data_IF_104531032995
#
_entry.id   IF_104531032995
#
_cell.length_a   1.000
_cell.length_b   1.000
_cell.length_c   1.000
_cell.angle_alpha   90.00
_cell.angle_beta   90.00
_cell.angle_gamma   90.00
#
_symmetry.space_group_name_H-M   'P 1'
#
loop_
_entity.id
_entity.type
_entity.pdbx_description
1 polymer ?
#
# COMPACT_ATOMS: atom_id res chain seq x y z
N UNK A 1 -9.76 8.94 -25.99
CA UNK A 1 -10.45 7.72 -25.82
C UNK A 1 -10.14 6.26 -25.36
N UNK A 2 -10.04 6.03 -24.07
CA UNK A 2 -9.85 4.29 -24.02
C UNK A 2 -10.89 3.22 -24.75
N UNK A 3 -10.70 2.93 -25.82
CA UNK A 3 -10.94 1.77 -26.10
C UNK A 3 -11.00 0.54 -25.10
N UNK A 4 -10.86 0.36 -24.14
CA UNK A 4 -10.26 -0.96 -23.43
C UNK A 4 -11.77 -1.44 -23.78
N UNK A 5 -11.13 -2.83 -23.85
CA UNK A 5 -12.55 -4.42 -23.35
C UNK A 5 -12.03 -4.65 -22.11
N UNK A 6 -12.78 -4.42 -21.19
CA UNK A 6 -12.73 -5.30 -19.74
C UNK A 6 -12.86 -6.62 -19.80
N UNK A 7 -12.15 -7.37 -19.33
CA UNK A 7 -11.46 -8.79 -19.24
C UNK A 7 -12.46 -9.37 -18.32
N UNK A 8 -13.20 -10.16 -18.55
CA UNK A 8 -14.19 -10.98 -18.16
C UNK A 8 -13.43 -12.22 -17.29
N UNK A 9 -13.23 -12.24 -15.91
CA UNK A 9 -12.37 -13.30 -15.30
C UNK A 9 -12.74 -14.77 -14.77
N UNK A 10 -12.06 -15.46 -15.80
CA UNK A 10 -12.45 -16.75 -15.29
C UNK A 10 -12.81 -17.22 -13.98
N UNK A 11 -13.10 -18.15 -13.37
CA UNK A 11 -13.25 -18.66 -12.05
C UNK A 11 -11.28 -18.93 -11.55
N UNK A 12 -10.98 -19.33 -12.22
CA UNK A 12 -9.31 -19.53 -12.18
C UNK A 12 -8.12 -18.62 -12.04
N UNK A 13 -9.31 -17.35 -12.53
CA UNK A 13 -8.21 -16.27 -12.32
C UNK A 13 -8.66 -15.76 -11.38
N UNK A 14 -10.18 -15.27 -11.26
CA UNK A 14 -10.55 -15.15 -9.51
C UNK A 14 -9.91 -15.32 -8.27
N UNK A 15 -9.95 -16.94 -8.38
CA UNK A 15 -9.08 -17.71 -7.00
C UNK A 15 -7.87 -16.81 -7.16
N UNK A 16 -6.91 -17.11 -8.14
CA UNK A 16 -5.59 -16.29 -8.43
C UNK A 16 -6.07 -15.02 -7.91
N UNK A 17 -6.44 -14.21 -7.97
CA UNK A 17 -6.75 -12.78 -7.30
C UNK A 17 -7.15 -12.70 -6.16
N UNK A 18 -7.85 -13.55 -5.51
CA UNK A 18 -8.13 -13.75 -4.02
C UNK A 18 -6.91 -13.86 -3.41
N UNK A 19 -5.77 -14.94 -3.39
CA UNK A 19 -4.95 -15.36 -3.22
C UNK A 19 -3.87 -14.16 -3.08
N UNK A 20 -3.32 -13.45 -3.94
CA UNK A 20 -2.54 -12.50 -4.26
C UNK A 20 -3.58 -11.39 -3.31
N UNK A 21 -4.64 -11.05 -3.45
CA UNK A 21 -5.01 -10.05 -2.81
C UNK A 21 -5.37 -10.13 -1.18
N UNK A 22 -5.59 -11.29 -0.71
CA UNK A 22 -5.44 -11.81 0.67
C UNK A 22 -3.45 -11.41 1.14
N UNK A 23 -2.55 -11.64 0.63
CA UNK A 23 -1.27 -11.40 0.55
C UNK A 23 -1.12 -10.33 0.86
N UNK A 24 -1.38 -9.49 -0.09
CA UNK A 24 -1.00 -7.89 -0.32
C UNK A 24 -1.37 -7.35 0.88
N UNK A 25 -2.95 -7.83 1.43
CA UNK A 25 -3.28 -7.21 2.72
C UNK A 25 -2.86 -7.94 3.85
N UNK A 26 -1.98 -8.88 4.24
CA UNK A 26 -2.00 -9.42 4.74
C UNK A 26 -0.18 -8.47 4.98
N UNK A 27 0.46 -8.37 4.51
CA UNK A 27 1.61 -7.70 4.28
C UNK A 27 1.47 -5.78 5.03
N UNK A 28 0.07 -5.27 4.36
CA UNK A 28 -0.36 -4.27 5.06
C UNK A 28 -0.53 -4.16 6.40
N UNK A 29 -1.21 -5.19 6.80
CA UNK A 29 -2.23 -5.78 8.06
C UNK A 29 -0.17 -5.92 9.37
N UNK A 30 0.36 -6.48 8.63
CA UNK A 30 2.05 -6.54 9.74
C UNK A 30 3.13 -5.15 9.48
N UNK A 31 2.64 -4.23 8.23
CA UNK A 31 3.01 -2.93 8.19
C UNK A 31 2.56 -1.99 9.90
N UNK A 32 1.05 -2.12 9.91
CA UNK A 32 0.60 -1.25 11.39
C UNK A 32 1.10 -1.78 12.34
N UNK A 33 1.79 -3.25 12.63
CA UNK A 33 2.27 -3.46 13.67
C UNK A 33 3.35 -3.25 14.15
N UNK A 34 4.28 -3.03 12.80
CA UNK A 34 5.43 -1.94 12.80
C UNK A 34 6.07 -0.84 13.08
N UNK A 35 4.57 0.43 12.31
CA UNK A 35 4.40 1.39 12.00
C UNK A 35 4.51 2.34 13.22
N UNK A 36 5.42 3.15 13.46
CA UNK A 36 5.53 4.06 14.73
C UNK A 36 6.93 5.20 14.77
N UNK A 37 6.66 6.57 15.49
CA UNK A 37 7.83 7.66 15.64
C UNK A 37 8.75 7.03 15.51
N UNK A 38 9.80 7.19 15.16
CA UNK A 38 11.42 6.90 14.58
C UNK A 38 11.80 6.14 13.75
N UNK A 39 10.67 5.23 13.21
CA UNK A 39 11.35 4.16 11.93
C UNK A 39 11.31 5.22 10.69
N UNK A 40 12.32 4.51 9.84
CA UNK A 40 12.46 5.06 8.30
C UNK A 40 11.33 5.08 7.47
N UNK A 41 10.56 5.68 6.29
CA UNK A 41 10.23 4.94 5.53
C UNK A 41 11.31 4.16 4.50
N UNK A 42 12.30 3.81 4.86
CA UNK A 42 13.12 2.93 4.13
C UNK A 42 12.73 1.37 5.19
N UNK A 43 12.63 1.47 6.23
CA UNK A 43 12.47 0.42 7.47
C UNK A 43 11.12 -0.18 6.86
N UNK A 44 10.19 0.73 6.56
CA UNK A 44 8.77 0.03 5.90
C UNK A 44 8.95 -0.55 4.54
N UNK A 45 9.83 -0.12 3.79
CA UNK A 45 10.38 -0.97 2.54
C UNK A 45 10.99 -2.06 2.63
N UNK A 46 12.11 -2.04 3.35
CA UNK A 46 12.77 -3.26 3.84
C UNK A 46 11.78 -3.97 3.93
N UNK A 47 10.81 -3.98 4.99
CA UNK A 47 10.07 -5.17 5.73
C UNK A 47 8.76 -5.18 4.48
N UNK A 48 8.70 -4.64 3.90
CA UNK A 48 7.46 -5.08 2.80
C UNK A 48 8.53 -5.78 1.96
N UNK A 49 9.39 -5.53 1.37
CA UNK A 49 10.48 -6.40 0.66
C UNK A 49 10.49 -7.77 1.16
N UNK A 50 10.92 -7.94 2.24
CA UNK A 50 11.17 -9.47 3.08
C UNK A 50 10.14 -9.85 2.88
N UNK A 51 8.86 -9.29 3.47
CA UNK A 51 7.59 -9.93 3.57
C UNK A 51 7.17 -10.54 2.49
N UNK A 52 7.56 -9.94 1.19
CA UNK A 52 6.57 -10.41 0.44
C UNK A 52 7.48 -11.38 -0.82
N UNK A 53 9.12 -10.93 -0.51
CA UNK A 53 9.94 -12.78 -1.09
C UNK A 53 9.51 -13.46 -0.43
N UNK A 54 9.03 -13.40 1.09
CA UNK A 54 8.94 -14.62 2.04
C UNK A 54 7.88 -15.25 1.60
N UNK A 55 6.79 -14.76 1.40
CA UNK A 55 5.53 -15.37 0.94
C UNK A 55 5.86 -15.97 -0.62
N UNK A 56 7.09 -15.76 -1.42
CA UNK A 56 6.90 -16.07 -2.26
C UNK A 56 6.27 -15.40 -3.72
N UNK A 57 6.39 -13.75 -3.33
CA UNK A 57 5.40 -13.16 -4.00
C UNK A 57 6.75 -11.96 -4.66
N UNK A 58 6.63 -11.07 -5.17
CA UNK A 58 7.33 -10.58 -5.83
C UNK A 58 6.66 -9.36 -5.65
N UNK A 59 7.95 -8.08 -5.37
CA UNK A 59 7.18 -6.65 -5.19
C UNK A 59 6.90 -5.71 -6.26
N UNK A 60 5.72 -5.55 -6.76
CA UNK A 60 5.23 -5.32 -8.04
C UNK A 60 5.73 -3.77 -8.65
N UNK A 61 5.93 -2.71 -7.59
CA UNK A 61 6.59 -1.67 -8.10
C UNK A 61 7.98 -1.05 -8.21
N UNK A 62 9.08 -2.87 -7.62
CA UNK A 62 10.44 -2.64 -7.77
C UNK A 62 10.35 -2.81 -9.66
N UNK A 63 11.09 -1.79 -10.11
CA UNK A 63 11.57 -1.60 -11.52
C UNK A 63 10.90 -1.25 -12.26
N UNK A 64 9.30 -1.06 -11.83
CA UNK A 64 8.07 -0.82 -12.63
C UNK A 64 8.13 0.75 -13.26
N UNK A 65 9.07 1.02 -14.41
CA UNK A 65 8.95 1.79 -14.88
C UNK A 65 10.07 2.72 -14.17
N UNK A 66 11.21 2.10 -13.73
CA UNK A 66 12.32 2.66 -12.87
C UNK A 66 12.00 2.82 -11.74
N UNK A 67 10.72 2.86 -11.48
CA UNK A 67 10.69 3.15 -9.86
C UNK A 67 11.75 2.20 -8.54
N UNK A 68 12.50 2.74 -7.82
CA UNK A 68 13.64 2.30 -7.53
C UNK A 68 13.00 1.30 -5.94
N UNK A 69 12.15 1.38 -5.84
CA UNK A 69 11.52 0.59 -3.85
C UNK A 69 10.56 -0.01 -4.09
N UNK A 70 10.31 -1.47 -3.44
CA UNK A 70 9.62 -2.14 -3.25
C UNK A 70 7.91 -1.81 -2.81
N UNK A 71 7.59 -0.93 -2.36
CA UNK A 71 6.37 0.36 -1.63
C UNK A 71 6.36 1.41 -2.44
N UNK A 72 5.54 2.18 -2.13
CA UNK A 72 4.96 3.90 -2.02
C UNK A 72 5.20 4.09 -0.14
N UNK A 73 5.61 4.97 -0.28
CA UNK A 73 5.50 5.75 1.32
C UNK A 73 4.73 7.31 1.08
N UNK A 74 3.94 7.63 1.49
CA UNK A 74 3.57 9.31 0.98
C UNK A 74 2.95 9.67 2.49
N UNK A 75 3.88 10.47 3.05
CA UNK A 75 4.11 10.99 3.95
C UNK A 75 3.36 12.50 3.81
N UNK A 76 2.13 12.65 4.84
CA UNK A 76 1.90 14.86 4.82
C UNK A 76 1.06 14.68 3.33
N UNK A 77 2.00 15.33 2.59
CA UNK A 77 1.58 16.14 1.41
C UNK A 77 1.63 15.00 0.23
N UNK A 78 2.55 14.40 0.59
CA UNK A 78 2.67 13.63 -0.32
C UNK A 78 1.25 12.56 -0.81
N UNK A 79 1.14 12.67 -2.16
CA UNK A 79 -0.51 12.51 -2.59
C UNK A 79 -0.20 11.05 -2.61
N UNK A 80 0.86 10.16 -3.50
CA UNK A 80 0.93 8.93 -3.92
C UNK A 80 2.38 8.83 -4.18
N UNK A 81 2.82 7.36 -4.53
CA UNK A 81 4.24 7.19 -5.06
C UNK A 81 5.28 7.76 -4.37
N UNK A 82 5.21 8.02 -3.18
CA UNK A 82 6.44 8.75 -2.74
C UNK A 82 7.62 7.32 -2.14
N UNK A 83 8.46 8.18 -2.54
CA UNK A 83 9.73 6.87 -2.34
C UNK A 83 10.27 6.60 -1.46
N UNK A 84 10.51 5.45 -0.72
CA UNK A 84 11.27 5.10 0.75
C UNK A 84 11.86 5.87 0.37
N UNK A 85 12.76 6.61 2.19
CA UNK A 85 14.04 7.34 2.31
C UNK A 85 14.28 6.42 3.37
N UNK A 86 15.88 6.67 3.44
CA UNK A 86 16.74 5.70 4.91
C UNK A 86 16.63 7.23 5.54
N UNK A 87 16.45 8.11 5.42
CA UNK A 87 16.38 9.78 5.77
C UNK A 87 15.04 10.57 6.44
N UNK A 88 14.36 9.83 6.10
CA UNK A 88 13.15 10.34 6.00
C UNK A 88 12.32 9.39 6.96
N UNK A 89 12.35 9.65 8.36
CA UNK A 89 12.36 9.55 9.66
C UNK A 89 11.07 9.74 10.04
N UNK A 90 9.78 8.56 10.68
CA UNK A 90 8.45 8.87 10.86
C UNK A 90 8.27 10.19 12.18
N UNK A 91 7.62 11.18 12.46
CA UNK A 91 7.75 12.01 13.89
C UNK A 91 6.22 11.82 13.65
N UNK A 92 5.87 11.92 15.50
CA UNK A 92 4.62 11.70 16.09
C UNK A 92 3.92 13.06 15.83
N UNK A 93 2.49 12.45 15.18
CA UNK A 93 1.13 13.52 14.33
C UNK A 93 1.90 13.27 12.80
N UNK A 94 2.54 12.95 12.58
CA UNK A 94 2.48 12.40 10.96
C UNK A 94 1.20 10.84 10.54
N UNK A 95 0.67 11.75 9.16
CA UNK A 95 0.10 10.36 8.48
C UNK A 95 0.99 9.93 7.68
N UNK A 96 0.72 8.54 6.97
CA UNK A 96 1.13 8.03 6.18
C UNK A 96 0.75 6.80 5.25
N UNK A 97 0.40 7.44 3.66
CA UNK A 97 -0.03 6.34 3.18
C UNK A 97 1.41 5.31 3.06
N UNK A 98 0.85 4.03 2.88
CA UNK A 98 1.53 2.58 2.54
C UNK A 98 0.91 1.93 1.64
N UNK A 99 1.43 2.13 0.28
CA UNK A 99 0.86 1.59 -0.85
C UNK A 99 1.76 0.19 -1.24
N UNK A 100 0.88 -1.30 -1.54
CA UNK A 100 1.48 -2.70 -1.34
C UNK A 100 1.00 -2.82 -3.17
N UNK A 101 1.92 -3.57 -3.72
CA UNK A 101 1.38 -4.13 -4.58
C UNK A 101 2.20 -5.37 -4.86
N UNK A 102 1.71 -6.85 -4.50
CA UNK A 102 2.24 -7.62 -5.09
C UNK A 102 2.04 -8.80 -5.95
N UNK A 103 3.15 -9.52 -6.82
CA UNK A 103 2.97 -10.06 -8.24
C UNK A 103 2.81 -11.67 -7.00
N UNK A 104 1.69 -12.57 -7.43
CA UNK A 104 2.21 -13.73 -7.54
C UNK A 104 1.32 -14.50 -8.21
N UNK A 105 1.87 -15.58 -8.98
CA UNK A 105 1.34 -16.61 -10.11
C UNK A 105 1.14 -15.87 -11.44
N UNK A 106 1.76 -14.86 -11.46
CA UNK A 106 1.07 -13.76 -12.80
C UNK A 106 -0.01 -12.83 -12.79
N UNK A 107 -0.82 -12.76 -11.04
CA UNK A 107 -1.69 -11.73 -10.67
C UNK A 107 -1.03 -10.91 -9.81
N UNK A 108 -1.73 -9.80 -9.78
CA UNK A 108 -1.15 -8.35 -9.14
C UNK A 108 -2.67 -8.35 -8.52
N UNK A 109 -1.95 -7.97 -6.87
CA UNK A 109 -2.82 -7.69 -5.91
C UNK A 109 -2.30 -6.70 -5.32
N UNK A 110 -3.11 -5.59 -5.01
CA UNK A 110 -2.93 -3.67 -5.18
C UNK A 110 -3.97 -3.70 -3.60
N UNK A 111 -3.53 -2.66 -2.68
CA UNK A 111 -3.97 -2.04 -1.93
C UNK A 111 -3.17 -0.97 -0.93
N UNK A 112 -4.07 0.24 -0.23
CA UNK A 112 -2.93 0.75 0.63
C UNK A 112 -3.86 1.26 1.43
N UNK A 113 -3.16 1.78 2.97
CA UNK A 113 -4.00 2.70 3.82
C UNK A 113 -3.19 3.39 4.21
N UNK A 114 -3.58 4.43 4.92
CA UNK A 114 -3.16 5.85 5.51
C UNK A 114 -3.26 5.16 6.74
N UNK A 115 -1.87 5.53 7.32
CA UNK A 115 -1.62 5.13 9.10
C UNK A 115 -1.66 6.57 9.97
N UNK A 116 -2.23 6.50 11.13
CA UNK A 116 -1.37 7.71 11.87
C UNK A 116 -0.16 6.99 12.70
N UNK A 117 0.88 8.15 12.74
CA UNK A 117 1.96 8.19 13.30
C UNK A 117 2.00 8.95 15.15
N UNK A 118 1.62 8.07 16.04
CA UNK A 118 1.33 8.55 17.34
C UNK A 118 -0.04 9.10 17.04
N UNK A 119 -0.02 10.77 17.68
CA UNK A 119 -1.77 10.98 18.17
C UNK A 119 -1.44 12.49 16.61
N UNK A 120 -1.64 12.42 15.22
CA UNK A 120 -2.22 13.34 14.76
C UNK A 120 -3.20 14.11 15.26
N UNK A 121 -2.93 15.65 14.24
CA UNK A 121 -3.61 16.72 14.07
C UNK A 121 -5.49 16.46 13.73
N UNK A 122 -6.08 17.48 14.66
CA UNK A 122 -7.57 16.67 14.19
C UNK A 122 -7.87 16.80 12.66
N UNK A 123 -7.17 17.94 12.21
CA UNK A 123 -6.80 18.08 10.14
C UNK A 123 -6.46 16.89 9.78
N UNK A 124 -5.50 16.67 10.39
CA UNK A 124 -4.77 15.14 9.49
C UNK A 124 -5.72 13.91 9.74
N UNK A 125 -6.67 13.86 11.05
CA UNK A 125 -7.31 12.57 11.29
C UNK A 125 -8.53 13.06 10.29
N UNK A 126 -8.88 14.16 10.45
CA UNK A 126 -10.24 14.21 9.30
C UNK A 126 -10.24 14.26 8.03
N UNK A 127 -9.02 14.53 7.29
CA UNK A 127 -8.63 13.92 5.93
C UNK A 127 -8.30 12.53 6.04
N UNK A 128 -7.78 11.60 6.64
CA UNK A 128 -7.91 9.89 6.69
C UNK A 128 -9.11 9.82 6.90
N UNK A 129 -9.80 9.86 7.72
CA UNK A 129 -11.09 9.27 7.50
C UNK A 129 -12.21 9.65 7.03
N UNK A 130 -12.51 11.02 6.16
CA UNK A 130 -13.31 11.53 4.82
C UNK A 130 -12.61 10.52 3.78
N UNK A 131 -11.34 10.26 3.46
CA UNK A 131 -10.76 9.73 2.62
C UNK A 131 -11.28 8.08 2.65
N UNK A 132 -10.94 7.23 3.84
CA UNK A 132 -11.24 6.28 3.97
C UNK A 132 -13.01 5.87 3.55
N UNK A 133 -14.41 6.98 4.65
CA UNK A 133 -15.61 7.35 4.01
C UNK A 133 -15.60 6.99 2.37
N UNK A 134 -15.02 7.82 1.85
CA UNK A 134 -15.17 8.27 0.41
C UNK A 134 -15.39 6.74 -0.51
N UNK A 135 -13.86 5.86 0.59
CA UNK A 135 -13.52 4.58 -0.54
C UNK A 135 -14.71 3.84 0.14
N UNK A 136 -14.96 3.73 1.01
CA UNK A 136 -16.10 2.65 1.46
C UNK A 136 -17.27 2.67 0.49
N UNK A 137 -17.85 4.31 0.62
CA UNK A 137 -19.17 4.40 0.32
C UNK A 137 -19.34 4.05 -1.45
N UNK A 138 -18.21 4.16 -2.34
CA UNK A 138 -17.64 3.73 -3.57
C UNK A 138 -17.70 2.30 -3.82
N UNK A 139 -17.09 1.42 -2.71
CA UNK A 139 -17.16 0.01 -2.76
C UNK A 139 -18.76 -0.55 -2.71
N UNK A 140 -19.39 0.27 -2.12
CA UNK A 140 -21.09 -0.14 -1.51
C UNK A 140 -22.02 -0.44 -2.84
N UNK A 141 -21.57 0.82 -3.72
CA UNK A 141 -22.11 1.35 -4.85
C UNK A 141 -21.64 0.04 -6.36
N UNK A 142 -21.42 -0.82 -6.30
CA UNK A 142 -20.55 -2.13 -7.26
C UNK A 142 -21.25 -3.48 -6.69
#
# INVERSE_FOLDING_TARGET
MFQGKTNIKSKVEIEAMRVVGKMTAETLYEVDQLIAPGITTEDINRFVHEHTVKMGATPAPLNYKGFPKSCCTSINEVICHGIPDPERVLEDGDIINVDISHIYKGFHGDTSLTFYIGEPSPEAKHVVEVARKCLNLGIAEV
#
